data_IF_688662028348
#
_entry.id   IF_688662028348
#
_cell.length_a   1.000
_cell.length_b   1.000
_cell.length_c   1.000
_cell.angle_alpha   90.00
_cell.angle_beta   90.00
_cell.angle_gamma   90.00
#
_symmetry.space_group_name_H-M   'P 1'
#
loop_
_entity.id
_entity.type
_entity.pdbx_description
1 polymer ?
#
# COMPACT_ATOMS: atom_id res chain seq x y z
N UNK A 1 9.78 83.28 -36.51
CA UNK A 1 10.85 82.15 -35.15
C UNK A 1 11.49 81.45 -36.00
N UNK A 2 12.96 81.27 -36.45
CA UNK A 2 14.31 80.35 -36.29
C UNK A 2 13.90 79.14 -35.02
N UNK A 3 13.27 77.80 -34.99
CA UNK A 3 14.89 77.15 -34.44
C UNK A 3 14.13 75.61 -35.35
N UNK A 4 15.40 75.06 -35.90
CA UNK A 4 15.96 73.34 -36.21
C UNK A 4 17.16 73.32 -35.60
N UNK A 5 17.44 72.16 -35.08
CA UNK A 5 17.37 70.84 -36.13
C UNK A 5 17.75 69.88 -34.60
N UNK A 6 17.58 68.47 -34.51
CA UNK A 6 17.99 67.58 -34.63
C UNK A 6 18.03 66.25 -35.02
N UNK A 7 18.92 65.24 -35.43
CA UNK A 7 18.98 64.00 -36.54
C UNK A 7 19.26 62.90 -35.26
N UNK A 8 18.77 61.82 -35.51
CA UNK A 8 19.36 61.21 -34.91
C UNK A 8 18.91 59.53 -35.65
N UNK A 9 19.50 58.76 -36.83
CA UNK A 9 19.36 57.38 -37.06
C UNK A 9 19.25 56.45 -35.78
N UNK A 10 18.71 55.45 -36.38
CA UNK A 10 18.23 54.29 -34.93
C UNK A 10 18.49 53.19 -36.50
N UNK A 11 19.59 51.82 -36.65
CA UNK A 11 19.80 51.02 -37.11
C UNK A 11 19.03 49.90 -37.04
N UNK A 12 17.77 48.95 -37.39
CA UNK A 12 17.72 48.15 -37.39
C UNK A 12 18.21 46.95 -37.41
N UNK A 13 19.27 46.53 -36.70
CA UNK A 13 20.30 44.99 -36.47
C UNK A 13 18.47 43.94 -36.58
N UNK A 14 18.61 42.84 -37.67
CA UNK A 14 17.83 41.75 -37.63
C UNK A 14 18.60 40.82 -37.65
N UNK A 15 18.58 39.77 -36.27
CA UNK A 15 19.29 38.58 -36.40
C UNK A 15 18.55 37.26 -36.90
N UNK A 16 19.13 37.36 -38.06
CA UNK A 16 18.83 36.06 -38.71
C UNK A 16 19.30 34.87 -37.88
N UNK A 17 18.40 33.78 -37.79
CA UNK A 17 18.61 32.78 -36.93
C UNK A 17 18.82 31.59 -37.99
N UNK A 18 19.72 31.57 -37.91
CA UNK A 18 20.55 30.40 -39.05
C UNK A 18 19.77 29.16 -38.52
N UNK A 19 18.84 28.57 -39.87
CA UNK A 19 18.71 27.47 -39.98
C UNK A 19 19.22 26.58 -40.49
N UNK A 20 20.11 26.09 -40.30
CA UNK A 20 20.85 24.77 -40.92
C UNK A 20 20.48 23.56 -39.73
N UNK A 21 20.35 22.50 -39.87
CA UNK A 21 20.19 21.47 -41.16
C UNK A 21 20.49 20.25 -41.40
N UNK A 22 19.67 18.99 -41.45
CA UNK A 22 19.90 17.86 -41.40
C UNK A 22 18.40 17.14 -40.65
N UNK A 23 17.77 16.28 -41.11
CA UNK A 23 17.92 15.59 -42.73
C UNK A 23 16.91 14.27 -42.18
N UNK A 24 16.05 13.95 -42.48
CA UNK A 24 15.92 12.50 -42.80
C UNK A 24 14.61 11.74 -41.90
N UNK A 25 13.15 12.07 -41.90
CA UNK A 25 13.01 10.90 -40.92
C UNK A 25 11.09 11.92 -40.63
N UNK A 26 10.10 11.82 -41.09
CA UNK A 26 8.86 12.07 -40.57
C UNK A 26 8.79 11.57 -39.72
N UNK A 27 9.14 11.04 -38.59
CA UNK A 27 8.90 10.16 -37.60
C UNK A 27 7.78 11.14 -36.58
N UNK A 28 6.69 10.94 -36.88
CA UNK A 28 5.69 11.72 -36.43
C UNK A 28 5.71 11.86 -34.87
N UNK A 29 4.65 12.66 -34.18
CA UNK A 29 5.04 13.22 -32.73
C UNK A 29 3.69 11.90 -32.28
N UNK A 30 4.72 10.92 -30.87
CA UNK A 30 4.13 10.65 -29.88
C UNK A 30 3.68 11.46 -28.48
N UNK A 31 2.97 10.92 -27.70
CA UNK A 31 2.65 11.49 -26.58
C UNK A 31 2.92 10.97 -25.33
N UNK A 32 3.37 11.20 -24.30
CA UNK A 32 3.55 10.74 -22.54
C UNK A 32 2.46 11.42 -21.88
N UNK A 33 1.64 10.69 -20.94
CA UNK A 33 1.03 10.97 -19.62
C UNK A 33 1.94 10.37 -18.52
N UNK A 34 2.35 10.88 -17.25
CA UNK A 34 2.37 10.51 -16.20
C UNK A 34 1.08 9.86 -15.30
N UNK A 35 1.23 8.96 -15.00
CA UNK A 35 0.09 8.51 -13.80
C UNK A 35 0.66 7.89 -12.66
N UNK A 36 -0.14 8.61 -11.24
CA UNK A 36 0.39 8.76 -10.17
C UNK A 36 -0.02 7.35 -9.52
N UNK A 37 -0.05 6.20 -9.17
CA UNK A 37 -0.48 5.45 -8.39
C UNK A 37 0.13 4.61 -7.63
N UNK A 38 0.76 5.93 -6.56
CA UNK A 38 1.54 5.61 -5.25
C UNK A 38 0.67 6.71 -4.38
N UNK A 39 0.22 6.14 -3.33
CA UNK A 39 -0.02 6.51 -2.15
C UNK A 39 1.08 7.14 -1.21
N UNK A 40 2.25 6.53 -1.27
CA UNK A 40 3.39 6.05 -0.56
C UNK A 40 4.08 7.75 -0.64
N UNK A 41 4.25 8.33 -2.03
CA UNK A 41 4.70 9.36 -2.47
C UNK A 41 3.48 10.56 -2.76
N UNK A 42 3.71 11.69 -2.48
CA UNK A 42 2.64 13.03 -2.64
C UNK A 42 2.79 13.10 -3.92
N UNK A 43 2.22 14.36 -4.45
CA UNK A 43 2.40 14.78 -5.90
C UNK A 43 3.45 14.43 -6.61
N UNK A 44 3.80 13.69 -7.47
CA UNK A 44 4.77 13.73 -8.62
C UNK A 44 5.15 14.62 -9.88
N UNK A 45 6.27 15.16 -10.47
CA UNK A 45 6.73 15.76 -11.23
C UNK A 45 7.09 14.85 -12.22
N UNK A 46 6.69 14.56 -13.86
CA UNK A 46 7.70 14.04 -14.74
C UNK A 46 8.84 14.86 -15.42
N UNK A 47 9.64 14.56 -16.01
CA UNK A 47 10.95 15.56 -16.19
C UNK A 47 11.55 14.32 -17.67
N UNK A 48 11.59 14.86 -18.62
CA UNK A 48 12.36 14.20 -19.62
C UNK A 48 14.17 14.65 -19.54
N UNK A 49 14.90 14.12 -19.05
CA UNK A 49 16.38 14.47 -18.64
C UNK A 49 16.04 15.66 -17.60
N UNK A 50 16.17 17.25 -17.78
CA UNK A 50 16.08 17.86 -17.06
C UNK A 50 14.94 19.21 -17.32
N UNK A 51 13.82 18.79 -18.12
CA UNK A 51 13.24 19.26 -19.24
C UNK A 51 11.82 19.13 -18.29
N UNK A 52 10.62 19.79 -17.40
CA UNK A 52 9.53 19.21 -16.97
C UNK A 52 8.59 19.21 -18.02
N UNK A 53 7.83 18.00 -17.80
CA UNK A 53 6.87 17.73 -19.13
C UNK A 53 5.72 17.59 -17.94
N UNK A 54 5.05 17.40 -16.73
CA UNK A 54 4.05 17.56 -16.24
C UNK A 54 4.09 18.03 -14.40
N UNK A 55 3.94 18.14 -13.89
CA UNK A 55 3.95 18.65 -12.31
C UNK A 55 2.76 18.29 -11.90
N UNK A 56 3.32 18.40 -10.21
CA UNK A 56 1.83 17.99 -8.86
C UNK A 56 0.86 17.00 -9.80
N UNK A 57 1.44 15.99 -10.11
CA UNK A 57 0.16 14.50 -10.14
C UNK A 57 -0.22 14.12 -9.26
N UNK A 58 -0.79 14.82 -8.59
CA UNK A 58 -1.67 13.62 -7.10
C UNK A 58 -2.00 12.62 -7.11
N UNK A 59 -1.60 12.12 -5.51
CA UNK A 59 -1.63 10.58 -5.62
C UNK A 59 -2.92 9.90 -6.25
N UNK A 60 -3.17 8.34 -6.41
CA UNK A 60 -4.15 8.10 -7.30
C UNK A 60 -5.00 8.69 -8.21
N UNK A 61 -3.90 9.67 -9.37
CA UNK A 61 -4.65 10.66 -10.37
C UNK A 61 -3.41 10.19 -11.31
N UNK A 62 -4.07 11.28 -12.81
CA UNK A 62 -3.23 11.34 -14.13
C UNK A 62 -3.03 12.28 -14.57
N UNK A 63 -2.14 13.07 -14.95
CA UNK A 63 -1.70 13.70 -15.77
C UNK A 63 -2.00 14.29 -17.49
N UNK A 64 -2.49 14.82 -18.07
CA UNK A 64 -2.40 15.19 -19.51
C UNK A 64 -1.35 14.79 -20.06
N UNK A 65 -1.57 14.20 -21.55
CA UNK A 65 -0.28 13.68 -22.25
C UNK A 65 0.07 15.17 -23.00
N UNK A 66 1.39 14.82 -22.85
CA UNK A 66 2.33 15.75 -23.37
C UNK A 66 2.85 15.26 -24.60
N UNK A 67 3.00 15.77 -26.00
CA UNK A 67 3.13 15.41 -26.83
C UNK A 67 4.57 15.32 -26.63
N UNK A 68 5.26 14.73 -27.73
CA UNK A 68 7.12 14.78 -27.74
C UNK A 68 7.73 13.88 -29.51
N UNK A 69 8.14 14.41 -29.78
CA UNK A 69 8.91 13.89 -31.48
C UNK A 69 9.01 12.38 -30.82
N UNK A 70 9.09 11.40 -32.11
CA UNK A 70 9.54 10.08 -31.94
C UNK A 70 10.90 9.63 -31.60
N UNK A 71 10.92 8.96 -30.69
CA UNK A 71 12.39 8.80 -30.12
C UNK A 71 12.73 8.12 -29.02
N UNK A 72 14.06 8.03 -28.04
CA UNK A 72 14.43 7.59 -26.93
C UNK A 72 14.24 8.22 -26.00
N UNK A 73 14.16 8.65 -24.81
CA UNK A 73 13.92 9.53 -23.23
C UNK A 73 14.18 9.49 -21.83
N UNK A 74 15.22 9.60 -21.42
CA UNK A 74 15.63 9.29 -20.01
C UNK A 74 14.04 10.11 -19.62
N UNK A 75 13.00 9.42 -18.72
CA UNK A 75 11.99 9.58 -18.17
C UNK A 75 12.27 9.94 -16.80
N UNK A 76 12.52 10.74 -15.62
CA UNK A 76 12.78 11.25 -14.60
C UNK A 76 11.03 11.32 -13.98
N UNK A 77 11.40 10.89 -12.56
CA UNK A 77 10.28 11.49 -11.83
C UNK A 77 10.47 11.73 -10.39
N UNK A 78 10.51 13.29 -9.81
CA UNK A 78 10.69 13.34 -9.18
C UNK A 78 9.47 13.61 -7.94
N UNK A 79 9.55 13.73 -6.32
CA UNK A 79 8.61 14.55 -5.73
C UNK A 79 8.35 15.97 -5.96
N UNK A 80 7.03 16.60 -6.13
CA UNK A 80 6.96 17.88 -6.38
C UNK A 80 7.46 18.96 -5.80
N UNK A 81 8.15 19.83 -5.97
CA UNK A 81 8.98 20.47 -5.28
C UNK A 81 9.93 20.04 -5.02
N UNK A 82 10.27 19.03 -5.08
CA UNK A 82 12.11 18.62 -5.03
C UNK A 82 13.40 18.00 -5.97
N UNK A 83 14.15 18.43 -5.88
CA UNK A 83 15.16 18.48 -7.32
C UNK A 83 15.69 16.93 -7.06
N UNK A 84 15.49 15.97 -6.23
CA UNK A 84 15.98 14.83 -5.94
C UNK A 84 15.11 13.88 -7.24
N UNK A 85 15.47 13.15 -7.83
CA UNK A 85 15.47 11.68 -8.68
C UNK A 85 15.13 10.69 -8.32
N UNK A 86 14.05 10.33 -7.96
CA UNK A 86 13.55 9.15 -7.15
C UNK A 86 13.01 8.07 -8.15
N UNK A 87 12.92 8.15 -9.12
CA UNK A 87 13.21 6.82 -10.46
C UNK A 87 13.06 7.63 -11.69
N UNK A 88 14.31 6.43 -11.98
CA UNK A 88 14.64 7.20 -14.08
C UNK A 88 14.46 6.08 -14.30
N UNK A 89 13.93 6.12 -15.95
CA UNK A 89 14.25 4.79 -16.72
C UNK A 89 14.21 5.84 -18.63
N UNK A 90 14.75 4.82 -19.26
CA UNK A 90 15.08 5.04 -20.42
C UNK A 90 13.82 4.43 -21.32
N UNK A 91 12.88 5.14 -22.19
CA UNK A 91 11.94 4.64 -22.83
C UNK A 91 11.71 5.17 -24.44
N UNK A 92 11.26 4.41 -25.13
CA UNK A 92 11.14 4.83 -26.71
C UNK A 92 10.13 5.11 -26.49
N UNK A 93 9.45 6.66 -27.08
CA UNK A 93 7.84 7.29 -27.62
C UNK A 93 8.25 6.66 -28.85
N UNK A 94 7.08 5.91 -29.35
CA UNK A 94 7.16 5.44 -30.82
C UNK A 94 5.95 6.91 -31.41
N UNK A 95 6.21 6.85 -32.65
CA UNK A 95 5.10 7.87 -33.56
C UNK A 95 4.13 7.57 -33.55
N UNK A 96 2.77 8.72 -33.53
CA UNK A 96 1.91 8.90 -33.94
C UNK A 96 1.04 7.60 -32.20
N UNK A 97 1.52 7.35 -31.21
CA UNK A 97 1.58 6.83 -30.46
C UNK A 97 1.63 7.40 -28.86
N UNK A 98 0.58 7.06 -28.05
CA UNK A 98 0.14 7.61 -26.96
C UNK A 98 1.02 6.53 -25.93
N UNK A 99 1.42 7.00 -24.91
CA UNK A 99 1.69 6.09 -23.77
C UNK A 99 1.84 6.81 -22.60
N UNK A 100 1.49 6.32 -21.47
CA UNK A 100 1.34 6.08 -20.27
C UNK A 100 2.18 5.67 -19.52
N UNK A 101 3.06 6.57 -18.42
CA UNK A 101 4.31 6.26 -17.42
C UNK A 101 3.00 6.40 -16.27
N UNK A 102 3.57 4.64 -15.74
CA UNK A 102 2.56 4.39 -14.62
C UNK A 102 3.41 3.75 -13.35
N UNK A 103 3.53 5.22 -12.40
CA UNK A 103 4.36 5.31 -11.38
C UNK A 103 3.18 4.67 -10.53
N UNK A 104 4.27 3.38 -9.53
CA UNK A 104 3.76 2.62 -8.29
C UNK A 104 4.97 2.62 -7.03
N UNK A 105 4.46 2.01 -5.98
CA UNK A 105 5.33 1.83 -4.91
C UNK A 105 5.28 0.43 -4.70
N UNK A 106 6.37 0.17 -4.04
CA UNK A 106 6.59 -1.39 -3.50
C UNK A 106 7.78 -0.96 -2.29
N UNK A 107 7.48 -1.64 -1.07
CA UNK A 107 7.32 -1.38 0.16
C UNK A 107 8.66 -0.18 0.10
N UNK A 108 7.47 1.02 0.01
CA UNK A 108 8.20 2.43 -0.02
C UNK A 108 8.93 3.00 -0.96
N UNK A 109 9.74 1.79 -1.91
CA UNK A 109 10.26 2.35 -2.94
C UNK A 109 9.55 2.99 -4.59
N UNK A 110 10.12 4.01 -4.92
CA UNK A 110 9.12 4.07 -6.41
C UNK A 110 9.26 3.31 -7.46
N UNK A 111 8.57 2.89 -8.23
CA UNK A 111 8.74 2.06 -9.79
C UNK A 111 7.89 2.98 -10.82
N UNK A 112 8.39 2.50 -12.19
CA UNK A 112 7.40 2.58 -12.96
C UNK A 112 7.24 1.76 -14.05
N UNK A 113 5.90 1.60 -14.89
CA UNK A 113 5.83 1.28 -15.91
C UNK A 113 5.42 1.79 -16.98
N UNK A 114 6.17 1.41 -18.46
CA UNK A 114 5.55 2.72 -19.26
C UNK A 114 4.41 1.50 -20.31
N UNK A 115 3.65 2.10 -20.71
CA UNK A 115 2.18 0.93 -21.01
C UNK A 115 2.14 2.13 -22.25
N UNK A 116 1.71 1.00 -23.62
CA UNK A 116 1.17 2.04 -24.79
C UNK A 116 -0.25 2.07 -24.92
N UNK A 117 -0.51 3.28 -24.89
CA UNK A 117 -2.23 2.92 -25.48
C UNK A 117 -2.71 3.24 -26.57
N UNK A 118 -2.59 1.96 -27.02
CA UNK A 118 -2.65 2.23 -28.85
C UNK A 118 -3.72 0.13 -29.14
N UNK A 119 -4.39 0.12 -27.59
CA UNK A 119 -5.27 -1.21 -27.85
C UNK A 119 -6.41 -0.89 -28.76
N UNK A 120 -6.98 -1.94 -29.59
CA UNK A 120 -8.12 -1.41 -30.21
C UNK A 120 -9.69 -1.47 -29.65
N UNK A 121 -10.30 -0.46 -29.73
CA UNK A 121 -11.74 -0.69 -29.34
C UNK A 121 -12.07 -2.05 -29.37
N UNK A 122 -12.91 -2.66 -28.52
CA UNK A 122 -13.84 -3.77 -28.96
C UNK A 122 -15.02 -3.59 -29.53
N UNK A 123 -15.84 -4.29 -29.96
CA UNK A 123 -16.98 -4.41 -30.71
C UNK A 123 -18.10 -3.49 -29.76
N UNK A 124 -18.93 -2.72 -30.73
CA UNK A 124 -20.06 -2.26 -29.64
C UNK A 124 -20.37 -3.22 -28.94
N UNK A 125 -21.05 -2.99 -27.62
CA UNK A 125 -21.71 -3.97 -26.27
C UNK A 125 -20.54 -4.74 -25.32
N UNK A 126 -19.43 -4.34 -25.87
CA UNK A 126 -18.24 -4.68 -24.87
C UNK A 126 -17.01 -3.33 -24.06
N UNK A 127 -16.47 -4.05 -23.40
CA UNK A 127 -15.43 -3.04 -22.70
C UNK A 127 -14.08 -3.92 -23.29
N UNK A 128 -13.00 -3.56 -23.01
CA UNK A 128 -11.74 -4.15 -22.46
C UNK A 128 -10.89 -3.72 -21.56
N UNK A 129 -11.00 -4.84 -20.28
CA UNK A 129 -10.05 -4.79 -19.03
C UNK A 129 -8.85 -5.46 -18.65
N UNK A 130 -7.43 -5.11 -18.72
CA UNK A 130 -6.25 -6.03 -18.14
C UNK A 130 -6.49 -5.53 -16.84
N UNK A 131 -5.64 -6.04 -16.19
CA UNK A 131 -4.90 -6.08 -14.78
C UNK A 131 -3.44 -5.85 -14.85
N UNK A 132 -2.82 -4.86 -13.73
CA UNK A 132 -1.98 -4.32 -13.49
C UNK A 132 -1.80 -4.54 -11.90
N UNK A 133 -1.06 -6.02 -11.68
CA UNK A 133 -0.63 -5.78 -10.13
C UNK A 133 0.70 -5.32 -9.64
N UNK A 134 0.21 -3.94 -9.06
CA UNK A 134 1.44 -3.34 -8.74
C UNK A 134 2.21 -3.10 -7.21
N UNK A 135 0.98 -4.22 -6.43
CA UNK A 135 1.24 -4.47 -5.34
C UNK A 135 1.55 -5.81 -4.90
N UNK A 136 3.51 -5.72 -4.45
CA UNK A 136 4.21 -6.81 -4.43
C UNK A 136 3.86 -7.33 -2.91
N UNK A 137 3.55 -6.61 -2.13
CA UNK A 137 2.78 -6.58 -1.02
C UNK A 137 1.84 -7.92 -1.10
N UNK A 138 0.57 -7.39 -2.29
CA UNK A 138 -0.83 -8.41 -2.22
C UNK A 138 -0.24 -9.76 -2.40
N UNK A 139 1.23 -9.64 -3.30
CA UNK A 139 1.28 -11.24 -3.58
C UNK A 139 1.00 -11.54 -4.64
N UNK A 140 0.83 -12.86 -5.51
CA UNK A 140 -0.03 -13.20 -6.82
C UNK A 140 -1.77 -13.18 -5.96
N UNK A 141 -2.27 -12.62 -7.05
CA UNK A 141 -3.96 -12.87 -6.36
C UNK A 141 -4.58 -12.86 -7.73
N UNK A 142 -5.87 -13.42 -7.31
CA UNK A 142 -7.49 -13.64 -8.29
C UNK A 142 -7.84 -12.67 -8.50
N UNK A 143 -8.62 -11.97 -9.62
CA UNK A 143 -9.50 -11.04 -9.84
C UNK A 143 -10.56 -11.71 -10.55
N UNK A 144 -11.78 -11.00 -9.80
CA UNK A 144 -13.38 -11.41 -10.12
C UNK A 144 -13.92 -10.33 -10.93
N UNK A 145 -14.23 -10.15 -11.75
CA UNK A 145 -15.36 -8.88 -11.93
C UNK A 145 -16.72 -9.85 -12.42
N UNK A 146 -17.62 -9.35 -11.83
CA UNK A 146 -18.69 -10.63 -11.46
C UNK A 146 -20.24 -9.20 -11.41
N UNK A 147 -21.36 -9.97 -12.16
CA UNK A 147 -22.52 -9.34 -11.56
C UNK A 147 -22.92 -9.06 -10.04
N UNK A 148 -23.11 -7.69 -9.12
CA UNK A 148 -23.22 -7.07 -7.65
C UNK A 148 -23.82 -7.93 -7.09
N UNK A 149 -24.65 -9.28 -7.63
CA UNK A 149 -25.70 -10.18 -6.67
C UNK A 149 -24.91 -11.79 -6.66
N UNK A 150 -23.49 -11.83 -7.44
CA UNK A 150 -22.95 -12.83 -7.81
C UNK A 150 -22.14 -13.60 -6.27
N UNK A 151 -22.43 -14.85 -5.98
CA UNK A 151 -21.21 -15.24 -5.42
C UNK A 151 -20.57 -15.25 -5.52
N UNK A 152 -19.28 -15.14 -4.59
CA UNK A 152 -17.46 -15.07 -4.59
C UNK A 152 -17.44 -17.00 -4.73
N UNK A 153 -17.99 -17.88 -3.91
CA UNK A 153 -17.61 -18.68 -3.66
C UNK A 153 -17.69 -19.73 -4.88
N UNK A 154 -18.53 -19.46 -5.72
CA UNK A 154 -19.32 -19.78 -7.03
C UNK A 154 -18.73 -19.16 -8.40
N UNK A 155 -18.20 -18.09 -8.11
CA UNK A 155 -17.43 -17.59 -8.82
C UNK A 155 -16.08 -17.99 -9.72
N UNK A 156 -16.04 -17.78 -10.88
CA UNK A 156 -14.30 -18.19 -11.90
C UNK A 156 -13.91 -16.74 -11.65
N UNK A 157 -12.61 -17.03 -11.48
CA UNK A 157 -11.94 -15.74 -11.45
C UNK A 157 -11.28 -15.51 -13.13
N UNK A 158 -11.79 -14.14 -13.76
CA UNK A 158 -11.81 -13.16 -14.33
C UNK A 158 -10.17 -12.96 -14.64
N UNK A 159 -9.42 -12.85 -14.15
CA UNK A 159 -8.16 -13.55 -14.26
C UNK A 159 -7.40 -14.15 -12.83
N UNK A 160 -6.81 -15.28 -13.07
CA UNK A 160 -6.20 -15.83 -12.40
C UNK A 160 -4.50 -15.89 -12.11
N UNK A 161 -4.16 -15.97 -10.47
CA UNK A 161 -2.70 -15.81 -10.41
C UNK A 161 -1.77 -15.14 -11.14
N UNK A 162 -2.91 -13.65 -10.87
CA UNK A 162 -1.67 -12.66 -11.39
C UNK A 162 -0.52 -12.53 -10.54
N UNK A 163 0.57 -12.79 -10.36
CA UNK A 163 1.92 -12.23 -10.26
C UNK A 163 2.10 -11.21 -10.35
N UNK A 164 3.00 -10.78 -8.85
CA UNK A 164 3.25 -9.18 -8.85
C UNK A 164 4.27 -8.64 -9.92
N UNK A 165 3.81 -7.22 -10.29
CA UNK A 165 4.33 -6.62 -11.41
C UNK A 165 4.36 -7.13 -12.32
N UNK A 166 3.11 -7.59 -12.77
CA UNK A 166 2.91 -8.28 -13.91
C UNK A 166 1.24 -7.47 -14.56
N UNK A 167 1.29 -7.77 -15.56
CA UNK A 167 -0.09 -7.61 -16.22
C UNK A 167 -0.99 -8.77 -16.89
N UNK A 168 -1.69 -8.78 -16.54
CA UNK A 168 -2.99 -9.71 -17.54
C UNK A 168 -2.59 -9.12 -18.79
N UNK A 169 -3.88 -10.54 -19.31
CA UNK A 169 -3.89 -10.07 -20.93
C UNK A 169 -5.17 -9.23 -21.08
N UNK A 170 -5.72 -8.37 -22.16
CA UNK A 170 -7.16 -7.82 -21.77
C UNK A 170 -7.77 -8.98 -22.24
N UNK A 171 -9.17 -8.64 -21.21
CA UNK A 171 -10.54 -9.36 -21.57
C UNK A 171 -11.54 -8.92 -21.80
N UNK A 172 -12.03 -9.22 -23.10
CA UNK A 172 -13.44 -8.69 -23.44
C UNK A 172 -14.54 -8.92 -22.53
N UNK A 173 -15.09 -7.77 -21.88
CA UNK A 173 -16.37 -7.93 -21.38
C UNK A 173 -17.77 -7.15 -21.63
N UNK A 174 -18.81 -7.40 -21.04
CA UNK A 174 -20.28 -6.91 -21.88
C UNK A 174 -20.02 -5.60 -21.15
N UNK A 175 -20.75 -4.47 -21.70
CA UNK A 175 -21.12 -3.53 -20.92
C UNK A 175 -21.88 -3.26 -19.60
N UNK A 176 -21.71 -2.83 -18.56
CA UNK A 176 -22.67 -2.57 -17.56
C UNK A 176 -21.88 -2.10 -16.11
N UNK A 177 -22.92 -2.62 -14.56
CA UNK A 177 -22.39 -2.25 -13.88
C UNK A 177 -21.62 -3.47 -12.81
N UNK A 178 -20.33 -3.53 -12.52
CA UNK A 178 -19.74 -5.04 -12.04
C UNK A 178 -19.40 -4.58 -10.76
N UNK A 179 -19.40 -5.91 -9.71
CA UNK A 179 -18.39 -5.92 -8.27
C UNK A 179 -17.51 -6.38 -8.98
N UNK A 180 -16.30 -6.03 -8.18
CA UNK A 180 -14.89 -6.45 -8.71
C UNK A 180 -14.06 -6.58 -7.12
N UNK A 181 -14.15 -7.86 -7.18
CA UNK A 181 -13.10 -8.25 -6.19
C UNK A 181 -11.92 -9.17 -6.33
N UNK A 182 -10.92 -8.89 -5.58
CA UNK A 182 -9.57 -9.43 -5.40
C UNK A 182 -9.59 -10.34 -4.38
N UNK A 183 -8.40 -11.59 -4.57
CA UNK A 183 -8.39 -12.61 -3.84
C UNK A 183 -6.89 -12.86 -3.50
N UNK A 184 -6.69 -13.38 -2.26
CA UNK A 184 -5.40 -14.66 -2.17
C UNK A 184 -5.63 -15.29 -3.46
N UNK A 185 -4.55 -15.79 -3.84
CA UNK A 185 -4.81 -16.77 -5.69
C UNK A 185 -4.73 -17.81 -4.83
N UNK A 186 -5.82 -18.60 -5.55
CA UNK A 186 -6.32 -19.91 -5.09
C UNK A 186 -7.07 -20.16 -4.12
N UNK A 187 -7.21 -18.48 -3.03
CA UNK A 187 -8.26 -19.07 -2.04
C UNK A 187 -9.07 -17.83 -1.71
N UNK A 188 -10.11 -18.15 -2.48
CA UNK A 188 -11.45 -17.01 -2.10
C UNK A 188 -11.95 -16.86 -0.75
N UNK A 189 -11.56 -16.82 0.47
CA UNK A 189 -11.39 -16.73 1.48
C UNK A 189 -10.76 -15.37 2.69
N UNK A 190 -9.52 -15.07 1.32
CA UNK A 190 -8.53 -14.13 1.68
C UNK A 190 -8.86 -12.71 0.61
N UNK A 191 -9.74 -11.92 1.15
CA UNK A 191 -10.83 -11.31 -0.02
C UNK A 191 -9.76 -9.91 0.30
N UNK A 192 -9.00 -9.67 -0.48
CA UNK A 192 -8.37 -8.20 0.07
C UNK A 192 -8.53 -7.19 -0.91
N UNK A 193 -9.78 -7.16 -1.38
CA UNK A 193 -10.47 -5.62 -2.31
C UNK A 193 -11.97 -6.40 -2.72
N UNK A 194 -13.10 -5.43 -2.65
CA UNK A 194 -14.19 -5.48 -2.63
C UNK A 194 -14.84 -4.25 -3.26
N UNK A 195 -15.25 -4.11 -4.23
CA UNK A 195 -15.67 -2.75 -4.69
C UNK A 195 -16.70 -2.78 -5.54
N UNK A 196 -18.03 -2.32 -5.31
CA UNK A 196 -19.34 -2.70 -6.19
C UNK A 196 -19.64 -1.19 -7.05
N UNK A 197 -20.29 -1.56 -8.02
CA UNK A 197 -20.78 -0.50 -8.99
C UNK A 197 -19.60 0.38 -9.84
N UNK A 198 -18.79 -0.89 -9.93
CA UNK A 198 -17.98 -0.15 -11.73
C UNK A 198 -18.45 -0.78 -12.99
N UNK A 199 -18.66 0.82 -13.45
CA UNK A 199 -19.10 0.61 -14.78
C UNK A 199 -18.01 0.35 -15.77
N UNK A 200 -18.24 -0.73 -16.83
CA UNK A 200 -17.86 -0.84 -17.81
C UNK A 200 -18.59 -0.60 -19.26
N UNK A 201 -18.27 1.05 -19.50
CA UNK A 201 -19.30 1.42 -20.39
C UNK A 201 -18.78 0.83 -22.06
N UNK A 202 -19.34 0.99 -22.94
CA UNK A 202 -19.14 0.81 -24.45
C UNK A 202 -17.69 1.17 -24.79
N UNK A 203 -17.17 0.39 -25.13
CA UNK A 203 -15.78 0.53 -25.72
C UNK A 203 -14.49 0.87 -25.01
N UNK A 204 -14.86 0.65 -23.69
CA UNK A 204 -13.89 1.61 -22.79
C UNK A 204 -13.09 0.49 -22.74
N UNK A 205 -11.51 0.64 -22.89
CA UNK A 205 -10.49 0.01 -22.37
C UNK A 205 -9.98 0.68 -21.37
N UNK A 206 -9.39 -0.48 -20.55
CA UNK A 206 -9.19 0.20 -19.28
C UNK A 206 -7.94 -0.67 -18.76
N UNK A 207 -7.20 -0.21 -17.55
CA UNK A 207 -5.79 -0.95 -16.96
C UNK A 207 -6.69 -1.06 -15.11
N UNK A 208 -7.13 -2.26 -14.92
CA UNK A 208 -7.38 -2.34 -13.45
C UNK A 208 -5.61 -2.14 -12.52
N UNK A 209 -5.17 -1.03 -12.24
CA UNK A 209 -4.05 -1.37 -11.41
C UNK A 209 -4.38 -1.42 -10.03
N UNK A 210 -4.13 -2.52 -9.29
CA UNK A 210 -4.01 -2.81 -8.14
C UNK A 210 -2.82 -2.22 -7.23
N UNK A 211 -3.07 -1.26 -6.49
CA UNK A 211 -1.99 -0.45 -5.39
C UNK A 211 -1.77 -1.19 -3.83
N UNK A 212 -0.93 -1.03 -3.40
CA UNK A 212 -0.66 -1.27 -2.15
C UNK A 212 -1.42 -0.39 -1.11
N UNK A 213 -1.23 -0.92 -0.03
CA UNK A 213 -2.40 0.19 1.27
C UNK A 213 -1.71 -0.04 2.24
N UNK A 214 -1.42 0.67 3.27
CA UNK A 214 -0.82 0.80 4.84
C UNK A 214 -0.60 -0.41 4.87
N UNK A 215 -1.65 -1.40 5.22
CA UNK A 215 -1.30 -2.64 5.99
C UNK A 215 -0.37 -3.66 5.19
N UNK A 216 -0.53 -3.20 3.96
CA UNK A 216 0.40 -4.45 3.14
C UNK A 216 -0.01 -5.87 2.71
N UNK A 217 -1.59 -6.30 3.20
CA UNK A 217 -1.97 -7.21 2.15
C UNK A 217 -2.99 -6.72 1.73
N UNK A 218 -3.86 -6.09 1.94
CA UNK A 218 -5.17 -5.37 0.94
C UNK A 218 -4.57 -4.68 0.33
N UNK A 219 -5.32 -4.53 -1.05
CA UNK A 219 -4.97 -3.69 -2.35
C UNK A 219 -5.90 -2.33 -2.26
N UNK A 220 -5.57 -1.50 -3.28
CA UNK A 220 -6.73 -0.41 -3.52
C UNK A 220 -6.88 -0.71 -4.90
N UNK A 221 -7.97 0.24 -6.11
CA UNK A 221 -7.68 0.21 -7.26
C UNK A 221 -7.94 1.72 -7.55
N UNK A 222 -7.22 1.67 -8.85
CA UNK A 222 -7.44 2.89 -10.02
C UNK A 222 -7.09 2.24 -11.23
N UNK A 223 -8.24 2.96 -11.71
CA UNK A 223 -8.54 2.74 -12.80
C UNK A 223 -8.12 3.24 -14.21
N UNK A 224 -7.18 3.22 -15.20
CA UNK A 224 -6.35 4.00 -15.87
C UNK A 224 -6.69 3.37 -17.54
N UNK A 225 -7.80 4.51 -17.33
CA UNK A 225 -8.07 4.50 -19.09
C UNK A 225 -7.63 4.79 -19.69
N UNK A 226 -7.53 4.24 -21.48
CA UNK A 226 -6.41 4.42 -22.47
C UNK A 226 -6.88 5.95 -22.81
N UNK A 227 -6.41 6.88 -23.20
CA UNK A 227 -6.29 7.94 -23.96
C UNK A 227 -7.25 8.67 -22.80
N UNK A 228 -7.83 8.37 -21.98
CA UNK A 228 -9.14 9.16 -21.18
C UNK A 228 -8.60 9.09 -19.73
N UNK A 229 -9.33 9.41 -18.69
CA UNK A 229 -9.38 9.85 -17.27
C UNK A 229 -8.66 8.74 -16.68
N UNK A 230 -8.20 9.05 -15.30
CA UNK A 230 -7.98 7.86 -14.31
C UNK A 230 -8.52 7.92 -12.95
N UNK A 231 -9.36 7.17 -12.94
CA UNK A 231 -9.93 7.25 -11.68
C UNK A 231 -9.69 6.30 -10.66
N UNK A 232 -9.36 6.94 -9.02
CA UNK A 232 -8.92 5.73 -8.05
C UNK A 232 -10.41 5.31 -7.25
N UNK A 233 -10.79 3.96 -7.02
CA UNK A 233 -11.65 3.53 -5.77
C UNK A 233 -10.62 3.14 -4.99
N UNK A 234 -10.76 3.91 -3.74
CA UNK A 234 -9.94 3.02 -2.40
C UNK A 234 -11.05 1.54 -2.14
N UNK A 235 -9.69 1.07 -0.91
CA UNK A 235 -10.71 -0.19 -0.70
C UNK A 235 -11.66 0.24 0.44
N UNK A 236 -12.76 -0.30 0.56
CA UNK A 236 -13.97 0.06 1.75
C UNK A 236 -13.81 -0.55 3.16
N UNK A 237 -12.34 -1.28 3.46
CA UNK A 237 -11.89 -2.57 4.14
C UNK A 237 -11.11 -2.18 5.14
N UNK A 238 -11.04 -2.41 6.56
CA UNK A 238 -9.45 -2.39 7.08
C UNK A 238 -9.48 -3.76 7.58
N UNK A 239 -8.21 -4.30 8.30
CA UNK A 239 -8.29 -5.32 8.79
C UNK A 239 -7.84 -5.03 10.53
N UNK A 240 -8.14 -5.89 11.12
CA UNK A 240 -8.29 -5.99 12.75
C UNK A 240 -8.15 -7.50 13.36
N UNK A 241 -6.76 -7.30 14.58
CA UNK A 241 -7.20 -8.74 15.44
C UNK A 241 -7.27 -8.44 16.47
N UNK A 242 -8.02 -9.14 17.40
CA UNK A 242 -8.35 -9.14 18.74
C UNK A 242 -6.90 -9.29 18.89
N UNK A 243 -6.51 -9.04 20.39
CA UNK A 243 -5.21 -9.82 21.55
C UNK A 243 -5.93 -9.53 22.58
N UNK A 244 -5.62 -10.55 23.33
CA UNK A 244 -6.08 -10.52 24.66
C UNK A 244 -4.96 -11.08 25.67
N UNK A 245 -4.10 -10.05 26.27
CA UNK A 245 -3.51 -9.92 27.44
C UNK A 245 -3.65 -9.59 28.64
N UNK A 246 -4.86 -9.86 29.13
CA UNK A 246 -5.10 -9.69 30.50
C UNK A 246 -4.34 -10.37 31.44
N UNK A 247 -4.18 -10.50 32.77
CA UNK A 247 -3.81 -11.08 33.78
C UNK A 247 -5.11 -12.18 34.11
N UNK A 248 -4.24 -13.18 34.62
CA UNK A 248 -4.90 -14.06 35.10
C UNK A 248 -6.11 -15.15 34.36
N UNK A 249 -5.27 -15.24 33.15
CA UNK A 249 -6.22 -16.15 32.10
C UNK A 249 -7.46 -15.03 31.56
N UNK A 250 -8.07 -14.18 31.71
CA UNK A 250 -8.86 -13.35 31.78
C UNK A 250 -9.28 -13.21 30.13
N UNK A 251 -10.77 -13.77 29.87
CA UNK A 251 -11.60 -13.50 28.42
C UNK A 251 -12.15 -12.44 27.82
N UNK A 252 -11.93 -12.22 26.75
CA UNK A 252 -11.81 -11.25 25.80
C UNK A 252 -12.76 -11.20 24.86
N UNK A 253 -14.07 -10.66 25.08
CA UNK A 253 -14.78 -10.72 23.35
C UNK A 253 -15.02 -9.22 22.94
N UNK A 254 -14.97 -9.22 21.56
CA UNK A 254 -15.24 -8.23 21.22
C UNK A 254 -16.02 -8.00 19.42
N UNK A 255 -16.50 -7.03 19.22
CA UNK A 255 -17.05 -6.93 18.08
C UNK A 255 -16.58 -5.63 17.32
N UNK A 256 -16.44 -5.38 16.13
CA UNK A 256 -15.84 -4.52 15.61
C UNK A 256 -16.27 -3.39 14.58
N UNK A 257 -16.94 -2.72 14.40
CA UNK A 257 -17.58 -1.91 12.61
C UNK A 257 -18.44 -3.40 12.27
N UNK A 258 -19.53 -4.03 13.25
CA UNK A 258 -20.39 -5.13 12.94
C UNK A 258 -19.87 -6.14 12.83
N UNK A 259 -18.67 -6.78 13.06
CA UNK A 259 -17.76 -7.72 13.19
C UNK A 259 -17.46 -8.34 14.19
N UNK A 260 -17.90 -9.67 14.38
CA UNK A 260 -17.18 -10.32 15.45
C UNK A 260 -15.28 -11.01 15.40
N UNK A 261 -14.87 -10.35 16.28
CA UNK A 261 -13.48 -10.54 16.11
C UNK A 261 -13.22 -12.02 17.00
N UNK A 262 -14.09 -11.75 18.32
CA UNK A 262 -13.88 -13.35 19.30
C UNK A 262 -15.28 -12.80 20.22
N UNK A 263 -16.32 -14.40 20.72
CA UNK A 263 -17.05 -13.98 21.59
C UNK A 263 -16.44 -14.39 23.02
N UNK A 264 -15.00 -14.35 23.05
CA UNK A 264 -14.51 -15.22 24.53
C UNK A 264 -12.81 -15.46 23.56
N UNK A 265 -12.08 -14.81 23.62
CA UNK A 265 -11.05 -14.74 23.49
C UNK A 265 -9.92 -15.32 24.80
N UNK A 266 -9.20 -16.23 25.07
CA UNK A 266 -8.87 -16.55 26.57
C UNK A 266 -7.81 -15.73 26.31
N UNK A 267 -6.70 -15.05 27.60
CA UNK A 267 -5.42 -14.54 27.37
C UNK A 267 -4.28 -16.03 28.19
N UNK A 268 -3.26 -15.57 27.86
CA UNK A 268 -2.86 -14.98 26.94
C UNK A 268 -2.93 -15.24 25.41
N UNK A 269 -3.78 -14.91 24.43
CA UNK A 269 -3.94 -15.04 22.96
C UNK A 269 -4.18 -14.19 22.18
N UNK A 270 -3.13 -14.37 20.73
CA UNK A 270 -3.14 -13.25 19.53
C UNK A 270 -4.45 -13.93 18.53
N UNK A 271 -5.23 -13.25 18.18
CA UNK A 271 -6.31 -13.43 17.43
C UNK A 271 -6.01 -13.55 15.75
N UNK A 272 -6.55 -14.16 15.05
CA UNK A 272 -6.28 -13.82 13.12
C UNK A 272 -6.79 -12.57 13.01
N UNK A 273 -6.66 -11.95 12.07
CA UNK A 273 -6.97 -10.77 11.49
C UNK A 273 -8.50 -11.10 10.81
N UNK A 274 -9.29 -10.05 11.15
CA UNK A 274 -10.64 -9.83 10.17
C UNK A 274 -10.73 -8.89 9.67
N UNK A 275 -11.28 -8.78 8.40
CA UNK A 275 -12.11 -7.99 7.68
C UNK A 275 -13.30 -6.98 8.57
N UNK A 276 -12.95 -5.77 8.30
CA UNK A 276 -14.31 -5.04 8.39
C UNK A 276 -14.10 -3.66 8.06
N UNK A 277 -15.17 -3.13 7.76
CA UNK A 277 -15.76 -1.74 7.18
C UNK A 277 -14.77 -0.78 7.99
N UNK A 278 -13.98 0.12 6.96
CA UNK A 278 -12.88 0.96 7.51
C UNK A 278 -13.76 2.45 7.71
N UNK A 279 -13.54 3.12 8.65
CA UNK A 279 -14.03 4.38 9.01
C UNK A 279 -14.01 4.35 11.06
N UNK A 280 -14.59 4.88 11.29
CA UNK A 280 -15.06 5.48 12.93
C UNK A 280 -15.01 3.66 13.23
N UNK A 281 -13.98 3.90 14.76
CA UNK A 281 -14.26 2.87 15.20
C UNK A 281 -15.10 2.75 16.37
N UNK A 282 -15.88 1.64 16.07
CA UNK A 282 -17.39 1.40 16.50
C UNK A 282 -17.38 -0.10 17.51
N UNK A 283 -18.71 -0.67 18.20
CA UNK A 283 -18.98 -1.45 18.60
C UNK A 283 -18.31 -1.68 19.88
N UNK A 284 -18.05 -2.94 20.81
CA UNK A 284 -17.75 -3.55 22.01
C UNK A 284 -16.86 -4.18 22.15
N UNK A 285 -15.87 -4.31 23.15
CA UNK A 285 -15.20 -5.12 23.79
C UNK A 285 -15.22 -5.55 25.27
N UNK A 286 -15.60 -6.61 25.89
CA UNK A 286 -15.38 -6.90 27.21
C UNK A 286 -13.89 -7.24 27.86
N UNK A 287 -13.79 -7.61 29.14
CA UNK A 287 -12.89 -8.13 29.68
C UNK A 287 -13.77 -9.34 30.74
N UNK A 288 -13.62 -10.35 30.36
CA UNK A 288 -14.60 -11.19 31.76
C UNK A 288 -16.01 -10.77 32.20
N UNK A 289 -16.94 -9.87 30.66
CA UNK A 289 -18.12 -9.87 30.66
C UNK A 289 -18.59 -8.11 31.00
N UNK A 290 -17.25 -7.38 31.62
CA UNK A 290 -17.34 -6.03 31.89
C UNK A 290 -17.18 -5.65 30.36
N UNK A 291 -17.82 -4.47 30.44
CA UNK A 291 -17.25 -3.53 28.98
C UNK A 291 -16.47 -2.48 28.92
N UNK A 292 -15.61 -2.44 28.48
CA UNK A 292 -14.28 -1.73 28.51
C UNK A 292 -14.65 -0.12 27.38
N UNK A 293 -14.47 1.12 27.67
CA UNK A 293 -14.13 2.02 27.24
C UNK A 293 -13.20 1.63 25.90
N UNK A 294 -13.82 1.55 24.14
CA UNK A 294 -13.39 1.56 23.26
C UNK A 294 -12.78 3.23 22.69
N UNK A 295 -11.69 2.76 22.04
CA UNK A 295 -10.96 3.90 21.38
C UNK A 295 -11.11 4.81 20.33
N UNK A 296 -11.16 5.80 20.41
CA UNK A 296 -11.59 7.09 20.03
C UNK A 296 -10.66 6.91 18.75
N UNK A 297 -10.92 6.36 17.65
CA UNK A 297 -9.97 6.06 16.85
C UNK A 297 -10.70 5.55 14.96
N UNK A 298 -9.69 6.16 13.87
CA UNK A 298 -10.32 5.36 13.05
C UNK A 298 -9.48 4.08 12.34
N UNK A 299 -10.32 3.29 11.23
CA UNK A 299 -9.52 2.57 10.68
C UNK A 299 -9.68 2.92 9.39
N UNK A 300 -7.99 2.81 8.85
CA UNK A 300 -7.62 3.94 7.53
C UNK A 300 -8.34 2.87 6.35
N UNK A 301 -9.01 3.25 5.67
CA UNK A 301 -9.02 1.78 3.79
C UNK A 301 -7.43 1.48 3.90
N UNK A 302 -7.89 -0.11 3.54
CA UNK A 302 -6.72 -1.04 3.77
C UNK A 302 -5.87 -0.70 4.44
N UNK A 303 -5.85 -0.28 5.99
CA UNK A 303 -4.52 -0.83 7.21
C UNK A 303 -5.23 -1.90 7.94
N UNK A 304 -4.47 -2.12 8.42
CA UNK A 304 -4.52 -3.61 9.72
C UNK A 304 -4.11 -2.64 10.89
N UNK A 305 -4.54 -3.30 11.87
CA UNK A 305 -4.40 -3.03 13.74
C UNK A 305 -4.74 -3.92 14.59
N UNK A 306 -4.40 -3.56 15.73
CA UNK A 306 -4.37 -4.49 16.46
C UNK A 306 -5.05 -3.82 17.61
N UNK A 307 -6.25 -4.51 18.39
CA UNK A 307 -7.45 -4.32 19.26
C UNK A 307 -6.24 -5.21 20.71
N UNK A 308 -5.73 -4.06 21.11
CA UNK A 308 -4.76 -4.82 22.02
C UNK A 308 -6.10 -4.88 23.79
N UNK A 309 -6.03 -5.78 24.58
CA UNK A 309 -7.02 -5.57 25.78
C UNK A 309 -5.75 -6.41 26.87
N UNK A 310 -5.35 -5.46 27.64
CA UNK A 310 -4.70 -5.60 28.67
C UNK A 310 -5.69 -5.63 30.05
N UNK A 311 -4.91 -6.06 31.25
CA UNK A 311 -5.45 -5.40 32.30
C UNK A 311 -4.55 -5.17 33.76
N UNK A 312 -4.66 -4.02 34.11
CA UNK A 312 -4.13 -3.80 35.37
C UNK A 312 -4.50 -4.20 36.81
N UNK A 313 -4.34 -4.74 37.53
CA UNK A 313 -5.14 -4.92 39.29
C UNK A 313 -6.34 -5.12 38.61
N UNK A 314 -6.88 -5.65 38.00
CA UNK A 314 -8.18 -5.94 37.15
C UNK A 314 -8.61 -5.20 36.30
N UNK A 315 -8.44 -3.88 36.80
CA UNK A 315 -8.86 -2.90 35.26
C UNK A 315 -8.29 -2.89 33.93
N UNK A 316 -9.77 -3.35 32.84
CA UNK A 316 -9.66 -3.42 31.53
C UNK A 316 -8.77 -1.99 30.92
N UNK A 317 -8.28 -2.63 30.04
CA UNK A 317 -7.99 -1.67 29.00
C UNK A 317 -8.11 -1.91 28.18
N UNK A 318 -8.72 -1.29 26.51
CA UNK A 318 -8.42 -1.47 25.49
C UNK A 318 -8.13 -0.25 24.73
N UNK A 319 -6.99 -0.95 23.64
CA UNK A 319 -5.58 -0.09 23.13
C UNK A 319 -5.65 -0.33 21.41
N UNK A 320 -5.90 0.76 20.50
CA UNK A 320 -6.03 0.40 19.39
C UNK A 320 -3.94 0.68 18.65
N UNK A 321 -3.88 -0.73 17.93
CA UNK A 321 -2.44 -0.23 17.65
C UNK A 321 -2.37 -0.42 15.98
N UNK A 322 -1.43 0.66 15.49
CA UNK A 322 -1.13 0.37 13.86
C UNK A 322 -0.42 -0.77 13.78
N UNK A 323 -0.75 -1.73 12.55
CA UNK A 323 -0.06 -2.54 12.15
C UNK A 323 0.62 -2.05 10.66
N UNK A 324 1.98 -2.30 10.79
CA UNK A 324 2.70 -2.65 9.63
C UNK A 324 3.18 -3.54 9.08
N UNK A 325 2.47 -4.75 8.28
CA UNK A 325 2.82 -5.96 7.81
C UNK A 325 3.11 -5.65 6.41
N UNK A 326 3.39 -4.29 6.10
CA UNK A 326 4.46 -4.48 4.84
C UNK A 326 5.67 -5.35 4.77
N UNK A 327 6.87 -5.82 4.13
CA UNK A 327 7.72 -6.84 4.33
C UNK A 327 9.33 -6.05 4.62
N UNK A 328 10.38 -6.59 4.71
CA UNK A 328 11.32 -5.53 4.76
C UNK A 328 11.70 -5.03 3.15
N UNK A 329 12.38 -3.87 3.13
CA UNK A 329 12.92 -3.33 1.61
C UNK A 329 13.67 -4.31 1.41
N UNK A 330 14.73 -4.97 2.29
CA UNK A 330 15.95 -5.98 1.87
C UNK A 330 15.47 -6.86 1.74
N UNK A 331 15.46 -8.09 0.84
CA UNK A 331 14.87 -9.36 0.22
C UNK A 331 15.51 -10.25 1.43
N UNK A 332 16.76 -10.28 2.18
CA UNK A 332 16.94 -10.65 3.12
C UNK A 332 16.87 -10.74 4.58
N UNK A 333 16.11 -9.67 4.82
CA UNK A 333 15.23 -9.15 6.32
C UNK A 333 14.34 -9.90 6.50
N UNK A 334 13.95 -10.75 7.73
CA UNK A 334 12.46 -9.81 8.78
C UNK A 334 12.52 -8.83 9.13
N UNK A 335 11.12 -8.27 9.13
CA UNK A 335 10.75 -7.26 9.91
C UNK A 335 10.45 -7.96 11.48
N UNK A 336 10.72 -7.12 12.51
CA UNK A 336 10.38 -7.96 13.36
C UNK A 336 10.34 -6.24 14.94
N UNK A 337 9.24 -6.89 15.35
CA UNK A 337 8.64 -5.74 16.32
C UNK A 337 8.13 -5.92 17.76
N UNK A 338 7.66 -5.20 18.85
CA UNK A 338 7.51 -5.23 20.29
C UNK A 338 6.50 -4.70 19.94
N UNK A 339 5.26 -5.72 20.96
CA UNK A 339 4.31 -4.94 21.24
C UNK A 339 3.90 -5.57 22.75
N UNK A 340 3.82 -4.34 23.43
CA UNK A 340 4.11 -4.48 25.15
C UNK A 340 2.52 -4.42 25.92
N UNK A 341 1.68 -5.49 25.98
CA UNK A 341 0.28 -6.03 26.73
C UNK A 341 0.80 -6.39 27.96
N UNK A 342 1.71 -6.35 29.11
CA UNK A 342 1.93 -7.11 29.75
C UNK A 342 1.69 -6.24 31.04
N UNK A 343 0.10 -5.97 31.87
CA UNK A 343 -0.05 -5.88 32.36
C UNK A 343 0.26 -5.29 34.39
N UNK A 344 0.00 -3.95 34.79
CA UNK A 344 1.04 -3.34 35.67
C UNK A 344 2.43 -3.59 36.15
N UNK A 345 3.10 -4.06 34.93
CA UNK A 345 4.80 -4.05 34.99
C UNK A 345 5.53 -2.93 35.40
N UNK A 346 4.38 -1.41 35.23
CA UNK A 346 5.06 -0.47 35.94
C UNK A 346 6.40 -0.12 35.68
N UNK A 347 6.99 -0.23 33.84
CA UNK A 347 8.23 -0.25 33.59
C UNK A 347 8.57 -0.51 31.59
N UNK A 348 9.34 -0.43 31.09
CA UNK A 348 9.14 -0.67 29.59
C UNK A 348 9.49 -1.97 29.62
N UNK A 349 9.56 -2.16 28.07
CA UNK A 349 10.71 -3.91 27.55
C UNK A 349 11.13 -3.47 26.66
N UNK A 350 12.52 -3.88 26.74
CA UNK A 350 13.46 -3.87 25.47
C UNK A 350 13.85 -5.15 24.94
N UNK A 351 13.01 -5.45 23.42
CA UNK A 351 13.43 -6.88 22.84
C UNK A 351 14.98 -6.86 21.92
N UNK A 352 15.52 -8.12 22.16
CA UNK A 352 17.10 -8.08 21.77
C UNK A 352 16.51 -9.37 20.93
N UNK A 353 17.37 -9.43 19.65
CA UNK A 353 17.68 -10.37 19.17
C UNK A 353 18.74 -10.74 18.60
N UNK A 354 19.49 -11.24 19.07
CA UNK A 354 20.98 -12.19 18.70
C UNK A 354 21.83 -11.27 19.25
N UNK A 355 21.51 -10.76 20.47
CA UNK A 355 21.90 -9.71 21.74
C UNK A 355 22.14 -8.40 20.95
N UNK A 356 22.06 -8.22 20.04
CA UNK A 356 21.11 -6.59 19.47
C UNK A 356 20.32 -6.06 19.61
N UNK A 357 19.61 -4.64 20.17
CA UNK A 357 18.43 -4.39 19.89
C UNK A 357 17.76 -4.13 19.22
N UNK A 358 16.07 -4.48 19.29
CA UNK A 358 15.46 -4.71 18.02
C UNK A 358 14.30 -3.25 18.71
N UNK A 359 14.35 -3.76 19.70
CA UNK A 359 13.17 -2.41 20.66
C UNK A 359 13.31 -1.95 21.24
N UNK A 360 13.68 -0.69 21.90
CA UNK A 360 14.35 -0.16 23.31
C UNK A 360 12.86 0.57 23.60
N UNK A 361 13.02 0.30 25.12
CA UNK A 361 12.09 1.36 25.93
C UNK A 361 10.29 1.33 25.63
N UNK A 362 10.41 -0.22 25.19
CA UNK A 362 8.46 0.15 24.55
C UNK A 362 7.84 0.14 26.10
N UNK A 363 6.63 1.54 25.88
CA UNK A 363 5.75 1.46 27.00
C UNK A 363 4.56 -0.02 27.13
N UNK A 364 3.78 -0.21 28.14
CA UNK A 364 2.85 -0.63 28.12
C UNK A 364 1.62 -0.09 27.11
N UNK A 365 1.06 -0.95 26.41
CA UNK A 365 -0.03 -0.56 25.52
C UNK A 365 0.57 -0.27 24.30
N UNK A 366 1.24 -0.14 24.33
CA UNK A 366 2.36 0.30 22.99
C UNK A 366 2.80 -0.85 22.07
N UNK A 367 3.51 -0.10 20.63
CA UNK A 367 4.11 -0.97 20.27
C UNK A 367 5.51 -0.32 19.85
N UNK A 368 6.25 -1.39 19.71
CA UNK A 368 7.54 -0.53 19.17
C UNK A 368 7.80 -0.30 17.57
N UNK A 369 8.67 0.79 16.83
CA UNK A 369 9.07 0.53 15.21
C UNK A 369 9.19 -0.70 15.05
N UNK A 370 8.71 -1.22 13.76
CA UNK A 370 9.56 -2.34 13.47
C UNK A 370 10.86 -2.07 12.88
N UNK A 371 11.37 -3.25 13.32
CA UNK A 371 13.28 -3.14 12.74
C UNK A 371 13.52 -4.29 12.06
N UNK A 372 13.86 -4.22 10.69
CA UNK A 372 14.37 -4.68 10.01
C UNK A 372 15.99 -5.84 10.46
N UNK A 373 15.62 -6.73 10.76
CA UNK A 373 17.00 -7.70 10.87
C UNK A 373 16.69 -8.46 9.76
N UNK A 374 18.41 -9.35 9.86
CA UNK A 374 18.96 -10.30 9.06
C UNK A 374 17.86 -11.51 9.46
N UNK A 375 16.94 -12.20 8.16
CA UNK A 375 16.47 -13.08 8.78
C UNK A 375 17.19 -14.96 8.92
N UNK A 376 17.21 -15.45 9.59
CA UNK A 376 17.89 -17.06 10.34
C UNK A 376 17.09 -17.71 11.10
N UNK A 377 17.96 -19.11 11.38
CA UNK A 377 17.56 -19.73 11.87
C UNK A 377 18.51 -20.12 13.66
N UNK A 378 17.82 -20.65 14.70
CA UNK A 378 18.55 -20.55 15.71
C UNK A 378 18.69 -19.25 16.65
N UNK A 379 18.05 -18.15 16.01
CA UNK A 379 18.15 -16.86 16.45
C UNK A 379 17.44 -16.63 17.76
N UNK A 380 18.33 -15.77 18.83
CA UNK A 380 17.98 -15.84 20.00
C UNK A 380 17.05 -14.48 20.40
N UNK A 381 15.65 -14.96 20.78
CA UNK A 381 14.86 -13.47 21.01
C UNK A 381 14.81 -13.24 22.58
N UNK A 382 15.00 -12.20 23.37
CA UNK A 382 14.85 -12.19 24.57
C UNK A 382 14.32 -10.56 24.65
N UNK A 383 13.26 -10.54 25.35
CA UNK A 383 12.51 -9.38 26.09
C UNK A 383 12.85 -9.14 27.35
N UNK A 384 13.30 -7.97 28.32
CA UNK A 384 13.89 -7.44 29.03
C UNK A 384 12.92 -6.57 29.64
N UNK A 385 13.38 -6.35 30.98
CA UNK A 385 12.57 -4.79 32.04
C UNK A 385 13.94 -4.33 32.60
N UNK A 386 13.59 -3.14 33.01
CA UNK A 386 14.68 -2.57 34.04
C UNK A 386 14.41 -3.32 35.61
N UNK A 387 13.61 -3.38 35.42
CA UNK A 387 12.87 -3.85 36.96
C UNK A 387 12.65 -5.36 37.60
N UNK A 388 13.20 -6.46 36.72
CA UNK A 388 13.29 -7.69 36.45
C UNK A 388 14.62 -7.79 36.47
N UNK A 389 15.34 -9.09 37.47
CA UNK A 389 16.41 -9.74 37.41
C UNK A 389 16.63 -10.94 36.44
N UNK A 390 15.48 -11.17 35.65
CA UNK A 390 15.58 -12.29 34.97
C UNK A 390 14.49 -12.12 33.28
N UNK A 391 14.93 -12.46 32.65
CA UNK A 391 14.47 -12.51 31.26
C UNK A 391 12.94 -12.59 31.69
N UNK A 392 12.07 -12.01 30.74
CA UNK A 392 10.51 -12.00 31.15
C UNK A 392 9.88 -12.81 29.80
N UNK A 393 10.97 -12.77 28.66
CA UNK A 393 10.99 -14.11 27.64
C UNK A 393 12.39 -14.25 27.48
N UNK A 394 12.53 -15.67 26.80
CA UNK A 394 13.84 -15.85 25.91
C UNK A 394 13.42 -17.00 25.29
N UNK A 395 13.60 -17.42 24.20
CA UNK A 395 13.51 -18.33 23.25
C UNK A 395 14.99 -18.04 22.07
N UNK A 396 15.71 -19.25 22.38
CA UNK A 396 17.08 -19.60 21.89
C UNK A 396 17.02 -20.35 20.36
N UNK A 397 15.48 -20.65 20.09
CA UNK A 397 15.83 -21.27 18.67
C UNK A 397 15.04 -21.02 17.76
N UNK A 398 14.56 -19.55 17.50
CA UNK A 398 13.46 -18.81 16.70
C UNK A 398 13.96 -18.88 15.14
N UNK A 399 13.09 -19.17 14.77
CA UNK A 399 12.98 -19.10 12.72
C UNK A 399 12.23 -18.37 12.31
N UNK A 400 13.02 -16.93 11.77
CA UNK A 400 12.28 -15.59 11.15
C UNK A 400 13.25 -15.69 9.90
N UNK A 401 12.02 -15.94 8.92
CA UNK A 401 11.81 -16.59 7.72
C UNK A 401 12.16 -14.45 6.54
N UNK A 402 12.78 -14.80 5.68
CA UNK A 402 13.36 -13.54 5.06
C UNK A 402 11.61 -12.95 4.34
N UNK A 403 11.88 -11.63 4.10
CA UNK A 403 10.39 -11.47 3.41
C UNK A 403 9.34 -11.57 4.66
N UNK A 404 9.57 -11.88 5.73
CA UNK A 404 8.41 -11.88 6.79
C UNK A 404 8.03 -11.08 7.66
N UNK A 405 6.55 -10.57 8.03
CA UNK A 405 6.58 -9.80 9.26
C UNK A 405 6.22 -10.69 10.78
N UNK A 406 7.23 -10.35 11.98
CA UNK A 406 6.75 -10.85 12.90
C UNK A 406 6.84 -9.47 14.35
N UNK A 407 5.97 -10.20 15.07
CA UNK A 407 5.67 -9.19 16.10
C UNK A 407 5.90 -10.09 17.75
N UNK A 408 6.46 -9.72 18.27
CA UNK A 408 6.60 -10.67 19.65
C UNK A 408 5.85 -9.49 20.43
N UNK A 409 4.52 -10.41 21.15
CA UNK A 409 3.42 -10.06 21.82
C UNK A 409 3.22 -10.59 23.30
N UNK A 410 4.29 -9.25 24.20
CA UNK A 410 4.32 -9.54 25.64
C UNK A 410 3.04 -9.69 26.47
N UNK A 411 2.62 -10.72 26.77
CA UNK A 411 1.04 -10.14 27.06
C UNK A 411 1.09 -10.65 29.05
N UNK A 412 0.06 -10.36 28.92
CA UNK A 412 -0.52 -11.20 30.49
C UNK A 412 0.09 -9.89 31.87
N UNK A 413 0.09 -9.85 32.83
CA UNK A 413 0.48 -9.55 34.26
C UNK A 413 1.95 -9.32 34.69
N UNK A 414 2.34 -8.78 35.37
CA UNK A 414 3.59 -8.31 36.14
C UNK A 414 4.12 -9.86 37.13
N UNK A 415 2.91 -10.71 36.99
CA UNK A 415 3.50 -11.70 37.94
C UNK A 415 3.60 -12.94 37.15
N UNK A 416 2.69 -12.83 35.53
CA UNK A 416 2.96 -14.07 34.84
C UNK A 416 2.94 -13.51 33.12
N UNK A 417 3.96 -12.86 33.02
CA UNK A 417 4.59 -12.37 31.45
C UNK A 417 4.43 -13.26 30.86
N UNK A 418 4.03 -13.45 29.26
CA UNK A 418 4.23 -14.91 28.31
C UNK A 418 4.11 -13.86 27.33
N UNK A 419 5.57 -14.54 26.49
CA UNK A 419 5.54 -14.10 24.82
C UNK A 419 5.05 -15.15 24.59
N UNK A 420 4.49 -13.92 23.21
CA UNK A 420 3.87 -14.95 21.98
C UNK A 420 4.14 -14.33 20.55
N UNK A 421 5.49 -14.97 19.98
CA UNK A 421 5.88 -14.66 18.85
C UNK A 421 4.74 -15.12 17.70
N UNK A 422 4.30 -14.09 17.13
CA UNK A 422 3.12 -14.18 15.35
C UNK A 422 4.14 -13.59 14.11
N UNK A 423 3.96 -14.65 12.99
CA UNK A 423 3.96 -14.06 12.04
C UNK A 423 2.92 -13.52 11.29
N UNK A 424 2.83 -12.29 11.21
CA UNK A 424 1.69 -11.41 10.70
C UNK A 424 1.65 -11.81 8.91
N UNK A 425 2.62 -12.10 8.89
CA UNK A 425 2.28 -12.06 7.04
C UNK A 425 3.47 -13.12 7.26
#
# INVERSE_FOLDING_TARGET
>A
MKITPWLAAAVALVPLLQACGGGGGSGGDGAVRLVNASSAYGALDLYSSDTLLSSAIAPESGGSYVTLASGTYTLKLKRNGSSTTVNSTDRSVAASTSHTLLAYSTADTLRSVFLTDNETAPTSGAAKLRVFNASTEAGAVDVYVTASSATLADSSPTVSALATERFSSYNEISTGSYRVRVTGSGDKTDLRLDIDGISLADQRITTLVLTTTPGGVLVNSLFVDQKSTVSGVANPSARIRLVAGAGGNGTVAATINGTSLSSGLRSPTVGAYALVPAGSLSGSVTLEGTALTLPTATLAAGSDSTLLVTSAGGAGTATLIADDNKPAITSTNAKLRLVHGVGALGSSITLTADYSAVATDTPVNSASTPAAITAGTDMRLEATTPTAASSLFLDSAVTLVAGKVYTLFMLGDANAPAGVLRRDR
#
